data_IF_684672002986
#
_entry.id   IF_684672002986
#
_cell.length_a   1.000
_cell.length_b   1.000
_cell.length_c   1.000
_cell.angle_alpha   90.00
_cell.angle_beta   90.00
_cell.angle_gamma   90.00
#
_symmetry.space_group_name_H-M   'P 1'
#
loop_
_entity.id
_entity.type
_entity.pdbx_description
1 polymer ?
#
# COMPACT_ATOMS: atom_id res chain seq x y z
N UNK A 1 -14.95 -13.96 4.57
CA UNK A 1 -16.22 -14.04 4.78
C UNK A 1 -17.16 -13.19 5.31
N UNK A 2 -18.21 -12.13 4.98
CA UNK A 2 -18.73 -11.60 6.02
C UNK A 2 -20.21 -11.10 5.58
N UNK A 3 -20.92 -10.21 6.18
CA UNK A 3 -22.14 -9.87 5.73
C UNK A 3 -22.35 -8.05 5.95
N UNK A 4 -22.74 -7.70 4.39
CA UNK A 4 -22.96 -6.06 4.61
C UNK A 4 -24.89 -6.51 4.92
N UNK A 5 -24.95 -5.57 6.10
CA UNK A 5 -26.06 -5.49 5.95
C UNK A 5 -26.92 -4.62 7.66
N UNK A 6 -27.99 -4.43 7.94
CA UNK A 6 -29.25 -4.28 6.98
C UNK A 6 -29.31 -3.43 6.00
N UNK A 7 -29.36 -3.55 4.84
CA UNK A 7 -29.50 -2.33 3.84
C UNK A 7 -31.14 -2.08 3.59
N UNK A 8 -31.32 -1.08 3.23
CA UNK A 8 -32.64 -0.93 2.30
C UNK A 8 -33.35 -1.77 1.30
N UNK A 9 -34.22 -2.16 1.98
CA UNK A 9 -35.17 -3.45 0.55
C UNK A 9 -34.69 -2.83 -0.77
N UNK A 10 -34.21 -3.91 -1.26
CA UNK A 10 -34.07 -3.13 -2.91
C UNK A 10 -34.05 -4.72 -3.61
N UNK A 11 -35.09 -4.89 -5.00
CA UNK A 11 -35.14 -6.19 -5.63
C UNK A 11 -35.50 -7.41 -4.46
N UNK A 12 -35.92 -6.65 -3.26
CA UNK A 12 -36.08 -8.16 -2.55
C UNK A 12 -34.86 -8.86 -1.61
N UNK A 13 -34.09 -7.76 -1.70
CA UNK A 13 -32.30 -8.10 -0.85
C UNK A 13 -32.56 -6.79 0.06
N UNK A 14 -31.99 -7.61 0.94
CA UNK A 14 -31.69 -6.26 2.23
C UNK A 14 -30.03 -6.82 3.03
N UNK A 15 -29.10 -7.62 2.07
CA UNK A 15 -28.07 -8.32 2.75
C UNK A 15 -27.43 -8.24 1.48
N UNK A 16 -25.48 -8.21 1.59
CA UNK A 16 -24.47 -8.36 0.67
C UNK A 16 -23.90 -10.12 1.21
N UNK A 17 -23.62 -11.05 0.69
CA UNK A 17 -22.61 -11.89 1.66
C UNK A 17 -21.10 -11.43 0.77
N UNK A 18 -20.26 -11.05 1.69
CA UNK A 18 -18.79 -10.87 0.62
C UNK A 18 -18.12 -11.69 1.06
N UNK A 19 -16.88 -12.11 0.42
CA UNK A 19 -15.40 -12.58 0.41
C UNK A 19 -14.58 -12.41 -0.37
N UNK A 20 -13.49 -11.79 0.55
CA UNK A 20 -12.20 -11.43 0.05
C UNK A 20 -10.98 -12.41 -0.12
N UNK A 21 -10.68 -12.03 -1.21
CA UNK A 21 -9.22 -13.35 -1.40
C UNK A 21 -8.19 -12.43 -0.56
N UNK A 22 -7.53 -13.06 0.68
CA UNK A 22 -6.71 -12.31 1.41
C UNK A 22 -5.51 -12.09 0.68
N UNK A 23 -4.98 -12.98 -0.49
CA UNK A 23 -3.50 -12.62 -1.35
C UNK A 23 -3.68 -11.66 -2.23
N UNK A 24 -5.02 -11.61 -2.62
CA UNK A 24 -5.01 -10.77 -3.58
C UNK A 24 -6.06 -9.01 -3.65
N UNK A 25 -6.66 -9.56 -2.38
CA UNK A 25 -7.64 -8.32 -1.76
C UNK A 25 -9.11 -8.14 -3.13
N UNK A 26 -9.49 -9.24 -4.09
CA UNK A 26 -9.92 -9.55 -4.80
C UNK A 26 -11.41 -9.88 -4.33
N UNK A 27 -12.36 -8.54 -4.51
CA UNK A 27 -13.66 -8.67 -3.62
C UNK A 27 -14.47 -9.72 -4.42
N UNK A 28 -15.52 -10.47 -3.73
CA UNK A 28 -16.49 -10.79 -4.37
C UNK A 28 -17.98 -10.59 -3.30
N UNK A 29 -18.79 -10.14 -3.96
CA UNK A 29 -20.16 -9.50 -3.39
C UNK A 29 -21.19 -10.19 -3.74
N UNK A 30 -22.40 -10.58 -3.57
CA UNK A 30 -23.60 -11.51 -3.15
C UNK A 30 -24.59 -10.94 -3.07
N UNK A 31 -25.63 -10.68 -3.63
CA UNK A 31 -26.64 -9.51 -3.15
C UNK A 31 -27.95 -11.12 -2.48
N UNK A 32 -28.38 -10.86 -1.46
CA UNK A 32 -29.11 -11.50 -0.41
C UNK A 32 -30.08 -11.39 0.07
N UNK A 33 -31.28 -12.03 0.16
CA UNK A 33 -32.56 -11.69 0.78
C UNK A 33 -32.66 -11.51 2.03
N UNK A 34 -31.89 -12.79 2.84
CA UNK A 34 -31.50 -13.20 3.89
C UNK A 34 -30.37 -13.32 4.13
N UNK A 35 -29.19 -13.33 5.86
CA UNK A 35 -28.05 -14.09 6.12
C UNK A 35 -28.61 -15.17 6.71
N UNK A 36 -28.56 -15.94 5.64
CA UNK A 36 -29.03 -17.74 5.90
C UNK A 36 -27.70 -18.16 5.44
N UNK A 37 -28.12 -19.71 5.51
CA UNK A 37 -27.42 -20.73 5.35
C UNK A 37 -26.94 -20.94 3.94
N UNK A 38 -28.42 -21.39 3.32
CA UNK A 38 -28.51 -21.53 1.77
C UNK A 38 -27.90 -19.69 1.21
N UNK A 39 -28.14 -18.62 1.45
CA UNK A 39 -27.48 -17.70 1.22
C UNK A 39 -26.11 -17.34 1.34
N UNK A 40 -25.62 -18.51 2.18
CA UNK A 40 -23.78 -18.39 2.26
C UNK A 40 -23.34 -19.21 1.36
N UNK A 41 -24.35 -20.58 1.02
CA UNK A 41 -23.36 -21.64 0.21
C UNK A 41 -23.53 -20.96 -1.42
N UNK A 42 -24.81 -20.22 -1.78
CA UNK A 42 -24.58 -19.55 -3.20
C UNK A 42 -23.20 -18.94 -3.27
N UNK A 43 -22.61 -17.83 -2.64
CA UNK A 43 -21.77 -17.39 -3.19
C UNK A 43 -20.55 -17.89 -2.85
N UNK A 44 -20.21 -19.15 -1.75
CA UNK A 44 -19.54 -19.98 -2.21
C UNK A 44 -19.53 -21.06 -3.36
N UNK A 45 -20.36 -21.83 -3.60
CA UNK A 45 -20.70 -22.01 -5.33
C UNK A 45 -19.67 -21.34 -6.52
N UNK A 46 -20.12 -20.26 -6.26
CA UNK A 46 -19.35 -19.34 -7.51
C UNK A 46 -18.13 -19.21 -7.14
N UNK A 47 -17.61 -19.39 -5.78
CA UNK A 47 -15.86 -18.69 -5.87
C UNK A 47 -15.76 -20.15 -6.38
N UNK A 48 -16.01 -21.23 -6.23
CA UNK A 48 -15.66 -22.78 -6.42
C UNK A 48 -15.67 -22.80 -7.98
N UNK A 49 -16.43 -22.11 -8.24
CA UNK A 49 -16.87 -22.46 -9.60
C UNK A 49 -16.13 -21.49 -11.08
N UNK A 50 -15.48 -20.05 -10.08
CA UNK A 50 -14.90 -19.33 -11.06
C UNK A 50 -13.30 -19.64 -10.98
N UNK A 51 -12.96 -19.90 -9.68
CA UNK A 51 -11.68 -19.21 -9.17
C UNK A 51 -11.10 -21.02 -8.12
N UNK A 52 -11.83 -22.03 -8.41
CA UNK A 52 -11.61 -23.29 -7.66
C UNK A 52 -12.12 -23.20 -6.32
N UNK A 53 -11.47 -24.18 -5.53
CA UNK A 53 -12.02 -24.69 -3.85
C UNK A 53 -10.93 -23.58 -3.12
N UNK A 54 -11.08 -23.20 -2.34
CA UNK A 54 -10.36 -22.51 -1.16
C UNK A 54 -10.10 -22.79 -1.01
N UNK A 55 -8.30 -23.16 0.04
CA UNK A 55 -8.06 -23.53 1.04
C UNK A 55 -8.29 -23.94 2.36
N UNK A 56 -8.71 -22.69 2.35
CA UNK A 56 -9.30 -22.07 3.68
C UNK A 56 -10.35 -20.93 3.89
N UNK A 57 -11.45 -20.81 4.44
CA UNK A 57 -12.23 -19.49 4.94
C UNK A 57 -12.37 -18.74 6.02
N UNK A 58 -12.42 -18.06 6.48
CA UNK A 58 -12.23 -17.39 7.30
C UNK A 58 -13.79 -16.40 7.64
N UNK A 59 -14.09 -16.22 8.71
CA UNK A 59 -15.30 -15.59 9.52
C UNK A 59 -15.61 -15.53 10.64
N UNK A 60 -16.27 -14.86 10.92
CA UNK A 60 -16.82 -14.32 12.30
C UNK A 60 -17.87 -15.54 12.68
N UNK A 61 -18.54 -15.16 14.01
CA UNK A 61 -19.15 -16.66 15.10
C UNK A 61 -20.56 -16.56 14.56
N UNK A 62 -21.04 -16.12 13.49
CA UNK A 62 -22.29 -15.91 13.03
C UNK A 62 -22.93 -17.22 12.67
N UNK A 63 -24.23 -17.11 12.99
CA UNK A 63 -24.93 -18.05 13.16
C UNK A 63 -25.30 -18.80 11.36
N UNK A 64 -25.36 -18.14 10.56
CA UNK A 64 -25.20 -18.07 8.99
C UNK A 64 -23.84 -18.86 8.37
N UNK A 65 -22.81 -18.57 9.35
CA UNK A 65 -21.54 -19.45 8.82
C UNK A 65 -21.49 -20.86 9.81
N UNK A 66 -21.47 -20.49 11.43
CA UNK A 66 -21.34 -21.23 11.77
C UNK A 66 -22.43 -23.23 11.45
N UNK A 67 -23.35 -23.01 11.43
CA UNK A 67 -24.39 -23.50 11.16
C UNK A 67 -23.71 -24.98 10.21
N UNK A 68 -24.44 -26.12 10.81
CA UNK A 68 -24.71 -27.72 10.28
C UNK A 68 -23.80 -27.75 8.53
N UNK A 69 -25.12 -26.86 8.20
CA UNK A 69 -25.19 -27.05 6.15
C UNK A 69 -23.76 -26.46 5.83
N UNK A 70 -23.48 -25.66 6.53
CA UNK A 70 -22.23 -24.88 5.64
C UNK A 70 -20.93 -25.39 6.20
N UNK A 71 -21.05 -26.26 7.08
CA UNK A 71 -19.89 -26.73 7.74
C UNK A 71 -20.01 -27.74 7.00
N UNK A 72 -20.88 -28.80 6.75
CA UNK A 72 -20.35 -30.13 5.73
C UNK A 72 -20.26 -29.52 4.39
N UNK A 73 -21.01 -28.58 4.23
CA UNK A 73 -20.63 -27.98 2.62
C UNK A 73 -18.65 -27.83 2.61
N UNK A 74 -18.44 -27.20 3.34
CA UNK A 74 -16.89 -26.77 3.75
C UNK A 74 -16.20 -28.13 3.61
N UNK A 75 -16.39 -29.03 4.14
CA UNK A 75 -16.01 -30.52 4.80
C UNK A 75 -15.74 -31.48 3.69
N UNK A 76 -17.12 -31.33 2.85
CA UNK A 76 -17.27 -32.51 1.42
C UNK A 76 -16.36 -31.42 0.46
N UNK A 77 -15.90 -30.80 0.53
CA UNK A 77 -15.10 -29.70 -0.73
C UNK A 77 -13.78 -29.82 0.14
N UNK A 78 -13.14 -30.59 1.01
CA UNK A 78 -12.19 -29.98 1.64
C UNK A 78 -11.94 -28.56 2.25
N UNK A 79 -12.90 -28.22 2.19
CA UNK A 79 -12.31 -26.47 2.74
C UNK A 79 -12.17 -26.35 4.24
N UNK A 80 -10.87 -26.05 4.79
CA UNK A 80 -10.90 -25.56 6.22
C UNK A 80 -11.90 -24.43 6.59
N UNK A 81 -12.56 -24.47 7.50
CA UNK A 81 -13.25 -23.54 7.88
C UNK A 81 -12.60 -22.82 9.53
N UNK A 82 -12.34 -21.71 9.70
CA UNK A 82 -11.60 -20.95 10.69
C UNK A 82 -12.87 -19.97 10.86
N UNK A 83 -13.07 -19.89 12.18
CA UNK A 83 -14.10 -18.77 12.76
C UNK A 83 -12.75 -18.13 13.81
N UNK A 84 -13.03 -16.60 13.89
CA UNK A 84 -11.97 -15.65 14.15
C UNK A 84 -12.26 -15.41 15.98
N UNK A 85 -11.02 -15.70 16.22
CA UNK A 85 -11.33 -15.42 18.05
C UNK A 85 -10.49 -13.61 17.95
N UNK A 86 -11.13 -13.00 18.56
CA UNK A 86 -10.78 -11.41 18.32
C UNK A 86 -10.24 -11.22 17.85
N UNK A 87 -8.41 -11.27 17.77
CA UNK A 87 -7.30 -11.08 17.89
C UNK A 87 -6.69 -11.67 16.32
N UNK A 88 -7.28 -11.93 15.12
CA UNK A 88 -6.98 -12.27 14.36
C UNK A 88 -6.92 -11.08 13.54
N UNK A 89 -6.17 -9.99 13.39
CA UNK A 89 -6.52 -8.15 12.59
C UNK A 89 -6.07 -8.31 11.15
N UNK A 90 -5.12 -9.06 10.86
CA UNK A 90 -4.95 -8.67 9.32
C UNK A 90 -5.88 -9.10 8.57
N UNK A 91 -6.70 -10.47 8.12
CA UNK A 91 -7.85 -10.81 7.66
C UNK A 91 -9.01 -9.99 7.84
N UNK A 92 -9.42 -9.67 9.28
CA UNK A 92 -10.39 -9.18 9.53
C UNK A 92 -10.85 -7.97 8.92
N UNK A 93 -9.49 -6.93 9.66
CA UNK A 93 -9.28 -5.81 8.87
C UNK A 93 -9.16 -5.46 7.67
N UNK A 94 -9.00 -6.55 6.49
CA UNK A 94 -8.87 -6.56 5.15
C UNK A 94 -10.72 -6.48 4.37
N UNK A 95 -11.56 -7.75 5.04
CA UNK A 95 -12.64 -7.41 4.59
C UNK A 95 -13.47 -6.69 5.26
N UNK A 96 -13.41 -5.83 6.62
CA UNK A 96 -13.72 -4.39 7.02
C UNK A 96 -13.55 -3.43 5.88
N UNK A 97 -12.24 -3.21 5.98
CA UNK A 97 -11.70 -2.27 4.69
C UNK A 97 -12.58 -2.56 3.46
N UNK A 98 -12.39 -3.57 2.83
CA UNK A 98 -13.04 -3.92 1.43
C UNK A 98 -14.87 -3.93 1.68
N UNK A 99 -15.36 -3.80 3.05
CA UNK A 99 -16.79 -3.86 3.01
C UNK A 99 -17.65 -2.18 3.18
N UNK A 100 -16.40 -1.87 3.89
CA UNK A 100 -16.22 0.10 3.83
C UNK A 100 -16.46 0.84 2.77
N UNK A 101 -15.75 -0.05 1.66
CA UNK A 101 -15.23 0.54 0.17
C UNK A 101 -16.53 0.74 -0.48
N UNK A 102 -17.13 -0.73 -0.63
CA UNK A 102 -18.13 -1.36 -1.25
C UNK A 102 -19.41 0.15 -1.21
N UNK A 103 -19.66 -0.22 0.59
CA UNK A 103 -20.75 0.68 1.11
C UNK A 103 -20.28 2.07 0.32
N UNK A 104 -19.67 2.26 0.48
CA UNK A 104 -19.11 3.86 0.01
C UNK A 104 -19.38 4.20 -1.39
N UNK A 105 -18.98 2.89 -2.00
CA UNK A 105 -19.21 3.30 -3.66
C UNK A 105 -20.37 3.04 -4.11
N UNK A 106 -21.52 2.02 -3.36
CA UNK A 106 -22.75 1.85 -3.22
C UNK A 106 -23.68 3.08 -3.15
N UNK A 107 -23.40 3.55 -2.02
CA UNK A 107 -23.85 5.15 -1.45
C UNK A 107 -23.72 6.37 -2.67
N UNK A 108 -22.11 6.36 -2.93
CA UNK A 108 -22.03 7.67 -4.46
C UNK A 108 -22.88 7.24 -5.30
N UNK A 109 -22.95 5.80 -6.13
CA UNK A 109 -23.64 5.47 -7.37
C UNK A 109 -24.93 6.11 -7.39
N UNK A 110 -26.15 5.54 -5.65
CA UNK A 110 -27.41 5.80 -5.78
C UNK A 110 -26.99 7.69 -5.55
N UNK A 111 -26.32 8.33 -5.71
CA UNK A 111 -26.98 9.91 -5.63
C UNK A 111 -26.70 10.24 -4.15
N UNK A 112 -25.95 10.11 -2.96
CA UNK A 112 -25.91 9.62 -1.42
C UNK A 112 -26.91 8.58 -0.76
N UNK A 113 -27.94 8.17 -1.30
CA UNK A 113 -28.78 6.71 -1.40
C UNK A 113 -28.37 5.88 -1.53
N UNK A 114 -29.18 4.67 -0.67
CA UNK A 114 -28.41 3.15 -0.58
C UNK A 114 -29.80 2.56 -0.58
N UNK A 115 -31.02 2.91 -1.53
CA UNK A 115 -32.21 2.33 -1.60
C UNK A 115 -31.63 1.30 -3.40
N UNK A 116 -31.20 1.99 -4.39
CA UNK A 116 -31.01 1.06 -5.80
C UNK A 116 -29.61 0.56 -5.39
N UNK A 117 -29.13 0.04 -4.15
CA UNK A 117 -27.53 -0.68 -3.76
C UNK A 117 -27.22 -1.87 -4.82
N UNK A 118 -28.46 -2.87 -5.20
CA UNK A 118 -28.42 -3.91 -5.65
C UNK A 118 -28.10 -3.97 -7.39
N UNK A 119 -28.82 -2.80 -8.18
CA UNK A 119 -28.69 -2.56 -9.23
C UNK A 119 -27.27 -1.80 -9.83
N UNK A 120 -26.47 -1.47 -8.54
CA UNK A 120 -25.20 -0.77 -8.87
C UNK A 120 -23.75 -1.67 -8.33
N UNK A 121 -24.39 -2.98 -8.21
CA UNK A 121 -23.29 -3.87 -8.03
C UNK A 121 -22.43 -4.29 -8.59
N UNK A 122 -22.90 -4.30 -9.83
CA UNK A 122 -22.32 -4.91 -11.04
C UNK A 122 -21.41 -3.79 -11.79
N UNK A 123 -21.49 -2.38 -11.53
CA UNK A 123 -21.03 -1.51 -11.76
C UNK A 123 -19.68 -1.30 -10.47
N UNK A 124 -20.61 -1.43 -9.28
CA UNK A 124 -19.10 -1.38 -8.18
C UNK A 124 -18.12 -2.16 -7.64
N UNK A 125 -18.40 -3.47 -8.44
CA UNK A 125 -17.54 -4.45 -8.01
C UNK A 125 -16.31 -4.29 -9.40
N UNK A 126 -16.24 -4.42 -10.43
CA UNK A 126 -15.09 -4.07 -11.20
C UNK A 126 -14.60 -2.92 -11.17
N UNK A 127 -14.85 -2.32 -10.41
CA UNK A 127 -14.19 -0.49 -10.12
C UNK A 127 -13.28 -0.81 -9.18
N UNK A 128 -13.76 -1.30 -7.77
CA UNK A 128 -12.84 -2.25 -6.50
C UNK A 128 -11.88 -3.14 -7.25
N UNK A 129 -12.56 -3.95 -7.87
CA UNK A 129 -11.62 -5.36 -8.61
C UNK A 129 -10.23 -4.76 -9.07
N UNK A 130 -10.82 -3.75 -9.98
CA UNK A 130 -9.76 -3.24 -11.24
C UNK A 130 -9.42 -1.72 -10.29
N UNK A 131 -9.09 -1.40 -9.02
CA UNK A 131 -8.51 -0.34 -8.62
C UNK A 131 -7.36 -0.70 -8.31
N UNK A 132 -6.27 -0.07 -8.55
CA UNK A 132 -4.60 0.24 -7.91
C UNK A 132 -4.29 -0.45 -6.66
N UNK A 133 -3.64 -1.42 -6.48
CA UNK A 133 -3.18 -1.94 -5.29
C UNK A 133 -1.65 -1.48 -5.24
N UNK A 134 -0.78 -1.25 -6.53
CA UNK A 134 0.29 -1.11 -6.75
C UNK A 134 0.73 -0.34 -7.63
N UNK A 135 2.30 -0.39 -8.19
CA UNK A 135 2.05 0.70 -9.46
C UNK A 135 1.68 0.19 -10.67
N UNK A 136 1.36 -1.32 -10.72
CA UNK A 136 1.15 -2.19 -12.01
C UNK A 136 0.56 -3.49 -11.55
N UNK A 137 -0.74 -3.44 -10.27
CA UNK A 137 -1.65 -4.76 -9.89
C UNK A 137 -2.15 -3.87 -9.32
N UNK A 138 -3.80 -4.61 -9.69
CA UNK A 138 -5.06 -4.40 -9.59
C UNK A 138 -5.53 -5.89 -8.86
N UNK A 139 -6.17 -6.12 -8.15
CA UNK A 139 -6.59 -7.02 -7.43
C UNK A 139 -7.31 -8.27 -8.45
N UNK A 140 -8.31 -7.70 -9.76
CA UNK A 140 -8.46 -9.25 -10.57
C UNK A 140 -7.06 -9.22 -11.29
N UNK A 141 -5.88 -8.76 -11.73
CA UNK A 141 -5.06 -8.79 -12.16
C UNK A 141 -3.92 -9.59 -11.17
N UNK A 142 -3.50 -9.82 -9.86
CA UNK A 142 -3.43 -10.43 -9.07
C UNK A 142 -3.81 -12.04 -8.59
N UNK A 143 -5.18 -11.98 -9.20
CA UNK A 143 -6.13 -13.03 -9.13
C UNK A 143 -5.91 -13.78 -10.17
N UNK A 144 -5.78 -12.97 -11.35
CA UNK A 144 -6.18 -14.07 -12.64
C UNK A 144 -4.46 -14.26 -13.21
N UNK A 145 -3.52 -14.07 -12.30
CA UNK A 145 -2.18 -14.71 -12.79
C UNK A 145 -1.45 -15.36 -11.70
N UNK A 146 -1.89 -16.17 -10.99
CA UNK A 146 -1.39 -16.79 -9.55
C UNK A 146 -0.28 -17.83 -9.88
N UNK A 147 0.83 -17.85 -11.12
CA UNK A 147 1.65 -18.21 -11.42
C UNK A 147 2.33 -17.74 -12.71
N UNK A 148 2.45 -16.39 -12.80
CA UNK A 148 4.08 -15.60 -12.46
C UNK A 148 4.64 -15.95 -11.33
N UNK A 149 4.93 -17.64 -11.53
CA UNK A 149 6.40 -17.88 -10.99
C UNK A 149 7.61 -17.46 -11.78
N UNK A 150 7.81 -16.09 -11.75
CA UNK A 150 9.05 -15.67 -11.53
C UNK A 150 9.11 -15.41 -9.75
N UNK A 151 10.00 -16.48 -9.80
CA UNK A 151 10.19 -16.07 -8.35
C UNK A 151 9.89 -14.44 -7.80
N UNK A 152 9.58 -14.30 -6.81
CA UNK A 152 9.66 -12.49 -5.92
C UNK A 152 11.36 -12.93 -5.75
N UNK A 153 12.02 -12.22 -6.57
CA UNK A 153 13.55 -11.85 -6.14
C UNK A 153 12.85 -11.24 -5.10
N UNK A 154 13.37 -12.01 -3.66
CA UNK A 154 13.50 -11.21 -2.49
C UNK A 154 13.79 -9.54 -2.81
N UNK A 155 12.77 -8.93 -2.92
CA UNK A 155 12.81 -7.53 -3.18
C UNK A 155 12.81 -7.32 -1.57
N UNK A 156 13.70 -6.84 -0.60
CA UNK A 156 13.39 -5.85 0.20
C UNK A 156 13.31 -4.56 -0.87
N UNK A 157 12.17 -3.80 -1.01
CA UNK A 157 12.45 -3.06 -1.67
C UNK A 157 13.34 -2.23 -2.32
N UNK A 158 13.93 -2.78 -3.13
CA UNK A 158 15.67 -2.26 -3.81
C UNK A 158 15.29 -0.91 -4.42
N UNK A 159 15.58 -0.02 -3.83
CA UNK A 159 15.64 1.19 -4.40
C UNK A 159 16.79 0.92 -5.08
N UNK A 160 16.87 1.50 -6.83
CA UNK A 160 17.81 1.19 -7.89
C UNK A 160 17.98 2.67 -7.41
N UNK A 161 19.66 2.66 -7.51
CA UNK A 161 20.77 3.26 -7.83
C UNK A 161 21.48 3.54 -8.99
N UNK A 162 21.77 4.16 -9.53
CA UNK A 162 23.25 4.31 -10.68
C UNK A 162 24.59 5.19 -10.71
N UNK A 163 25.36 5.05 -10.85
CA UNK A 163 26.95 5.82 -10.59
C UNK A 163 27.05 6.56 -11.76
N UNK A 164 26.56 8.03 -11.46
CA UNK A 164 26.80 8.89 -12.74
C UNK A 164 28.17 9.26 -12.88
N UNK A 165 28.85 9.07 -11.86
CA UNK A 165 30.13 9.90 -11.35
C UNK A 165 31.29 8.68 -11.59
N UNK A 166 32.73 8.57 -11.83
CA UNK A 166 33.62 7.75 -11.17
C UNK A 166 34.06 7.68 -9.56
N UNK A 167 33.76 6.74 -8.90
CA UNK A 167 34.32 6.38 -7.42
C UNK A 167 32.97 7.46 -6.35
N UNK A 168 31.88 7.41 -7.16
CA UNK A 168 30.42 7.28 -6.06
C UNK A 168 29.84 6.01 -5.57
N UNK A 169 29.80 5.98 -4.48
CA UNK A 169 29.18 5.44 -3.65
C UNK A 169 27.73 5.05 -3.51
N UNK A 170 27.43 3.49 -3.42
CA UNK A 170 25.95 2.95 -3.06
C UNK A 170 25.76 3.88 -1.89
N UNK A 171 24.37 4.20 -1.70
CA UNK A 171 23.81 4.64 -0.97
C UNK A 171 23.52 3.42 0.25
N UNK A 172 23.80 3.44 1.05
CA UNK A 172 23.82 2.33 2.34
C UNK A 172 22.99 2.59 3.48
N UNK A 173 21.95 1.32 3.82
CA UNK A 173 21.40 1.28 4.87
C UNK A 173 22.06 0.85 5.85
N UNK A 174 21.94 1.41 7.17
CA UNK A 174 23.03 1.16 8.21
C UNK A 174 22.42 -0.46 8.93
N UNK A 175 21.06 -0.27 8.93
CA UNK A 175 20.52 -1.43 9.78
C UNK A 175 19.21 -2.04 8.90
N UNK A 176 18.51 -2.85 9.11
CA UNK A 176 17.12 -3.34 8.70
C UNK A 176 16.28 -2.24 9.28
N UNK A 177 16.28 -1.92 10.51
CA UNK A 177 15.17 -1.16 10.74
C UNK A 177 15.50 0.73 10.58
N UNK A 178 16.69 0.93 10.20
CA UNK A 178 17.00 2.37 9.28
C UNK A 178 16.07 3.17 8.53
N UNK A 179 15.40 4.05 8.80
CA UNK A 179 14.40 4.66 7.74
C UNK A 179 15.15 5.18 6.95
N UNK A 180 16.32 5.85 6.82
CA UNK A 180 16.89 6.38 5.74
C UNK A 180 18.03 5.75 4.96
N UNK A 181 18.81 5.85 3.86
CA UNK A 181 20.10 5.50 3.20
C UNK A 181 20.71 6.08 3.45
N UNK A 182 21.86 5.95 4.27
CA UNK A 182 23.15 7.05 3.87
C UNK A 182 23.54 7.63 2.60
N UNK A 183 23.69 8.39 2.43
CA UNK A 183 24.60 9.13 0.96
C UNK A 183 25.53 9.95 1.07
N UNK A 184 27.13 9.87 0.62
CA UNK A 184 27.90 9.92 0.75
C UNK A 184 28.27 11.08 -0.96
N UNK A 185 29.38 11.98 0.30
CA UNK A 185 30.35 13.13 -0.32
C UNK A 185 31.18 12.02 -1.21
N UNK A 186 30.90 13.00 -2.74
CA UNK A 186 31.91 12.15 -3.83
C UNK A 186 33.27 12.59 -3.89
N UNK A 187 33.28 13.74 -3.58
CA UNK A 187 34.84 14.48 -2.69
C UNK A 187 34.68 15.32 -1.20
N UNK A 188 36.01 15.32 -1.00
CA UNK A 188 36.24 16.58 0.39
C UNK A 188 35.60 17.77 -0.04
N UNK A 189 35.03 18.68 0.89
CA UNK A 189 34.72 19.61 0.88
C UNK A 189 34.48 20.49 2.56
N UNK A 190 34.85 21.40 2.07
CA UNK A 190 34.76 22.17 3.22
C UNK A 190 33.49 23.19 3.32
N UNK A 191 33.08 23.13 4.56
CA UNK A 191 31.70 23.79 5.06
C UNK A 191 32.01 24.77 5.47
N UNK A 192 32.23 26.16 5.43
CA UNK A 192 32.35 27.65 6.25
C UNK A 192 31.47 28.02 6.73
N UNK A 193 31.90 28.38 8.15
CA UNK A 193 30.52 28.74 9.12
C UNK A 193 29.71 29.88 8.08
N UNK A 194 28.85 30.07 8.39
CA UNK A 194 27.34 30.85 7.68
C UNK A 194 27.67 30.48 6.04
N UNK A 195 28.55 29.39 5.82
CA UNK A 195 28.29 29.04 4.17
C UNK A 195 27.42 28.32 4.09
N UNK A 196 27.26 28.44 2.51
CA UNK A 196 26.69 27.17 1.93
C UNK A 196 27.57 26.45 0.99
N UNK A 197 27.32 25.07 1.20
CA UNK A 197 28.33 24.46 0.09
C UNK A 197 26.90 23.41 -0.72
N UNK A 198 27.14 23.26 -2.02
CA UNK A 198 26.34 22.35 -2.63
C UNK A 198 27.52 21.06 -2.93
N UNK A 199 26.84 19.77 -1.95
CA UNK A 199 27.64 18.43 -2.28
C UNK A 199 27.49 17.34 -3.23
N UNK A 200 28.22 17.09 -4.39
CA UNK A 200 28.08 15.97 -5.45
C UNK A 200 27.78 14.81 -4.62
N UNK A 201 26.98 14.14 -5.24
CA UNK A 201 27.18 12.33 -4.76
C UNK A 201 27.60 11.95 -5.49
N UNK A 202 27.55 11.77 -6.62
CA UNK A 202 27.98 11.05 -7.93
C UNK A 202 27.07 10.05 -8.30
N UNK A 203 25.80 10.19 -7.44
CA UNK A 203 24.58 9.25 -7.79
C UNK A 203 22.97 9.65 -8.17
N UNK A 204 22.18 8.53 -8.68
CA UNK A 204 20.89 9.02 -9.11
C UNK A 204 20.56 7.77 -8.57
N UNK A 205 18.81 8.25 -8.24
CA UNK A 205 18.23 7.49 -7.79
C UNK A 205 16.81 7.03 -8.10
N UNK A 206 15.93 5.70 -8.51
CA UNK A 206 14.72 5.74 -9.32
C UNK A 206 13.89 6.10 -7.65
N UNK A 207 12.91 7.23 -7.82
CA UNK A 207 11.70 6.91 -6.70
C UNK A 207 10.49 6.45 -7.62
N UNK A 208 9.76 5.69 -6.65
CA UNK A 208 8.83 5.24 -7.75
C UNK A 208 7.51 5.76 -7.43
N UNK A 209 6.43 6.07 -8.80
CA UNK A 209 5.33 7.57 -8.64
C UNK A 209 4.36 7.45 -7.51
N UNK A 210 4.16 8.64 -6.82
CA UNK A 210 3.48 8.86 -5.79
C UNK A 210 4.51 8.67 -4.69
N UNK A 211 5.88 8.67 -4.73
CA UNK A 211 7.06 9.01 -3.74
C UNK A 211 7.73 10.37 -4.02
N UNK A 212 8.36 10.86 -2.66
CA UNK A 212 9.60 11.42 -2.90
C UNK A 212 11.05 11.43 -2.27
N UNK A 213 12.02 11.57 -2.50
CA UNK A 213 13.14 11.42 -1.84
C UNK A 213 13.12 12.87 -1.31
N UNK A 214 13.30 12.40 0.14
CA UNK A 214 13.50 13.62 1.54
C UNK A 214 14.97 13.18 1.82
N UNK A 215 16.07 14.60 1.05
CA UNK A 215 17.39 14.64 1.98
C UNK A 215 17.07 15.24 3.06
N UNK A 216 17.60 14.24 4.51
CA UNK A 216 17.15 14.39 5.41
C UNK A 216 18.78 14.68 6.46
N UNK A 217 19.16 15.69 6.88
CA UNK A 217 20.66 15.42 8.17
C UNK A 217 20.90 14.39 8.78
N UNK A 218 21.45 13.76 9.12
CA UNK A 218 22.19 12.70 10.25
C UNK A 218 22.06 13.60 11.13
N UNK A 219 21.67 13.30 12.08
CA UNK A 219 21.17 13.92 13.91
C UNK A 219 22.82 14.43 14.58
N UNK A 220 23.86 13.56 14.33
CA UNK A 220 25.21 14.47 15.14
C UNK A 220 25.48 15.44 13.88
N UNK A 221 24.98 15.54 12.70
CA UNK A 221 25.49 16.81 11.77
C UNK A 221 24.07 17.97 11.95
N UNK A 222 23.09 17.66 12.13
CA UNK A 222 21.79 18.69 13.35
C UNK A 222 22.41 19.37 14.19
N UNK A 223 22.74 18.87 15.18
CA UNK A 223 23.57 19.15 16.41
C UNK A 223 24.36 20.35 16.01
N UNK A 224 25.44 20.03 15.19
CA UNK A 224 26.70 21.15 14.97
C UNK A 224 26.24 22.23 13.99
N UNK A 225 24.46 22.39 13.77
CA UNK A 225 23.34 23.58 13.14
C UNK A 225 23.75 23.46 11.58
N UNK A 226 24.20 22.30 10.94
CA UNK A 226 24.18 21.75 9.96
C UNK A 226 21.92 21.88 9.29
N UNK A 227 22.06 22.20 8.29
CA UNK A 227 20.70 22.36 7.50
C UNK A 227 20.95 22.05 6.29
N UNK A 228 19.67 21.38 5.60
CA UNK A 228 19.41 21.08 4.17
C UNK A 228 18.75 22.12 3.36
N UNK A 229 19.11 22.97 2.41
CA UNK A 229 18.38 23.72 1.75
C UNK A 229 18.48 23.05 0.46
N UNK A 230 16.57 23.19 0.27
CA UNK A 230 16.03 22.05 -0.49
C UNK A 230 16.39 20.75 -0.40
N UNK A 231 15.12 19.46 -0.27
CA UNK A 231 15.49 18.38 0.14
C UNK A 231 14.18 17.34 -0.67
N UNK A 232 13.85 17.78 -1.35
CA UNK A 232 12.65 17.06 -2.28
C UNK A 232 13.31 16.37 -3.10
N UNK A 233 13.24 15.39 -3.48
CA UNK A 233 13.35 14.73 -4.61
C UNK A 233 12.45 14.31 -5.53
N UNK A 234 11.60 14.59 -6.65
CA UNK A 234 10.81 14.49 -6.90
C UNK A 234 10.72 12.81 -8.00
N UNK A 235 9.64 12.31 -7.96
CA UNK A 235 9.89 10.71 -8.37
C UNK A 235 10.12 10.67 -9.92
N UNK A 236 9.79 11.97 -10.71
CA UNK A 236 10.45 11.94 -12.14
C UNK A 236 11.58 12.25 -12.52
N UNK A 237 12.34 12.62 -11.35
CA UNK A 237 13.72 13.56 -11.36
C UNK A 237 14.66 12.36 -11.84
N UNK A 238 15.38 12.11 -13.00
CA UNK A 238 16.53 10.94 -13.17
C UNK A 238 18.04 11.87 -12.91
N UNK A 239 18.46 12.61 -12.65
CA UNK A 239 19.65 13.06 -12.34
C UNK A 239 20.63 12.51 -11.14
N UNK A 240 21.31 13.42 -10.79
CA UNK A 240 22.57 13.60 -9.59
C UNK A 240 21.96 14.21 -8.52
N UNK A 241 21.76 13.10 -7.38
CA UNK A 241 21.78 13.52 -6.23
C UNK A 241 22.60 14.72 -5.54
N UNK A 242 22.32 16.07 -5.93
CA UNK A 242 23.01 17.09 -4.91
C UNK A 242 22.15 17.47 -4.11
N UNK A 243 23.14 17.82 -2.65
CA UNK A 243 22.76 18.09 -1.77
C UNK A 243 23.58 19.72 -1.17
N UNK A 244 22.74 20.27 -0.40
CA UNK A 244 23.10 21.89 -0.68
C UNK A 244 22.81 21.89 1.14
N UNK A 245 24.29 22.05 1.70
CA UNK A 245 24.09 22.21 2.87
C UNK A 245 24.22 23.84 3.62
N UNK A 246 23.52 24.21 4.81
CA UNK A 246 23.94 25.27 5.12
C UNK A 246 24.54 25.14 6.56
N UNK A 247 25.67 25.96 6.87
CA UNK A 247 26.03 25.75 8.15
C UNK A 247 25.73 26.52 8.70
N UNK A 248 24.49 26.94 9.91
CA UNK A 248 24.40 27.84 10.83
C UNK A 248 25.05 27.91 12.17
N UNK A 249 26.14 26.80 12.40
CA UNK A 249 26.78 26.93 13.52
C UNK A 249 28.00 27.66 13.44
N UNK A 250 28.81 28.03 14.23
CA UNK A 250 29.85 28.67 14.62
C UNK A 250 31.59 28.22 14.39
N UNK A 251 31.11 27.11 13.98
CA UNK A 251 32.56 26.30 13.38
C UNK A 251 32.72 26.00 11.76
N UNK A 252 33.53 25.97 11.37
CA UNK A 252 33.84 24.86 9.99
C UNK A 252 33.93 23.92 9.96
N UNK A 253 33.28 22.84 9.20
CA UNK A 253 32.90 21.12 9.14
C UNK A 253 33.43 21.16 7.53
N UNK A 254 34.27 20.16 7.66
CA UNK A 254 35.13 19.20 6.91
C UNK A 254 33.92 18.12 6.59
N UNK A 255 33.76 17.57 5.63
CA UNK A 255 32.76 16.94 5.27
C UNK A 255 33.44 15.80 4.29
N UNK A 256 34.22 14.89 4.47
CA UNK A 256 35.06 13.91 4.29
C UNK A 256 34.67 12.64 3.31
N UNK A 257 35.47 12.72 1.92
CA UNK A 257 34.98 11.68 0.92
C UNK A 257 34.72 10.52 2.10
N UNK A 258 33.74 9.82 1.27
CA UNK A 258 33.07 8.61 1.68
C UNK A 258 32.94 8.74 3.36
N UNK A 259 32.70 9.71 3.67
CA UNK A 259 31.56 9.62 4.77
C UNK A 259 30.43 10.08 4.82
N UNK A 260 29.06 9.58 5.57
CA UNK A 260 27.88 9.78 5.24
C UNK A 260 27.17 11.14 5.72
N UNK A 261 26.92 11.91 5.10
CA UNK A 261 26.78 13.35 5.34
C UNK A 261 25.32 13.79 5.03
N UNK A 262 24.38 12.91 4.63
CA UNK A 262 23.01 13.16 4.50
C UNK A 262 22.64 11.49 4.68
N UNK A 263 21.01 11.66 4.86
CA UNK A 263 20.60 10.17 4.93
C UNK A 263 19.72 10.48 3.63
N UNK A 264 18.84 9.79 2.85
CA UNK A 264 17.45 10.28 1.88
C UNK A 264 16.60 8.57 2.26
N UNK A 265 15.23 9.74 3.03
CA UNK A 265 14.09 8.78 3.03
C UNK A 265 13.20 8.91 1.78
N UNK A 266 12.18 7.80 1.71
CA UNK A 266 11.69 7.88 0.44
C UNK A 266 9.85 8.33 1.16
N UNK A 267 9.50 9.09 1.04
CA UNK A 267 8.13 9.36 1.75
C UNK A 267 7.18 9.56 0.81
N UNK A 268 5.57 8.87 1.13
CA UNK A 268 4.59 8.95 -0.09
C UNK A 268 4.34 10.27 -0.07
N UNK A 269 3.87 10.87 -1.16
CA UNK A 269 3.26 11.88 -1.61
C UNK A 269 1.40 11.78 -1.19
N UNK A 270 1.03 11.88 -0.25
CA UNK A 270 0.03 12.21 0.39
C UNK A 270 -0.53 13.67 0.64
N UNK A 271 -0.47 14.64 -0.31
CA UNK A 271 -0.87 15.53 -0.13
C UNK A 271 -2.10 16.18 -1.35
N UNK A 272 -3.02 15.99 -1.04
CA UNK A 272 -4.41 16.66 -2.03
C UNK A 272 -4.15 17.78 -2.04
N UNK A 273 -3.26 18.54 -2.31
CA UNK A 273 -3.01 20.07 -2.57
C UNK A 273 -3.20 20.21 -4.44
N UNK A 274 -4.84 20.28 -4.77
CA UNK A 274 -5.04 20.37 -6.21
C UNK A 274 -4.79 21.75 -6.66
N UNK A 275 -4.35 22.41 -6.60
CA UNK A 275 -3.44 24.09 -6.76
C UNK A 275 -4.29 25.10 -6.05
N UNK A 276 -3.91 26.25 -5.73
CA UNK A 276 -4.41 27.36 -5.14
C UNK A 276 -4.88 28.03 -5.99
N UNK A 277 -6.44 28.62 -5.46
CA UNK A 277 -7.20 29.42 -6.91
C UNK A 277 -7.01 30.81 -6.16
N UNK A 278 -6.34 31.32 -6.75
CA UNK A 278 -6.27 32.60 -6.81
C UNK A 278 -7.67 33.34 -6.03
N UNK A 279 -7.68 34.51 -5.38
CA UNK A 279 -8.45 35.16 -4.59
C UNK A 279 -9.63 35.97 -5.67
#
# INVERSE_FOLDING_TARGET
>A
MDYIGSLPAHRGCRYVCTAVDTYSGYLIAHPCRRATQDSTIKPLELIILYRGIPLQIQSDNGSHFKNQKVQQFADTNNIQWIFHIPYYPQAAGLIERMNGLLKERLKRLGGGKSNTWRDHLPEALPVLNNRPIGEMETPLMRMATPNLQIKPLTVAETLTYWEIKEGALAPYRATLDTAGLDSYALQMHRLNTRGICVIDTGTGVYIPSGYFGLIAPRSALAIKGIQILGGIIDSDYQGEIKVILLNSGDQDILIQHCVSCVSVVIGNQRTECNAWEPS
#
